data_IF_471354787328
#
_entry.id   IF_471354787328
#
_cell.length_a   1.000
_cell.length_b   1.000
_cell.length_c   1.000
_cell.angle_alpha   90.00
_cell.angle_beta   90.00
_cell.angle_gamma   90.00
#
_symmetry.space_group_name_H-M   'P 1'
#
loop_
_entity.id
_entity.type
_entity.pdbx_description
1 polymer ?
#
# COMPACT_ATOMS: atom_id res chain seq x y z
N UNK A 1 -1.05 -23.49 -5.00
CA UNK A 1 -0.77 -23.30 -3.45
C UNK A 1 -1.92 -23.96 -2.68
N UNK A 2 -1.22 -24.35 -1.57
CA UNK A 2 -1.82 -25.54 -0.19
C UNK A 2 -2.75 -24.68 0.29
N UNK A 3 -3.65 -25.00 1.23
CA UNK A 3 -4.77 -24.59 1.77
C UNK A 3 -3.77 -23.54 3.05
N UNK A 4 -2.84 -24.65 3.50
CA UNK A 4 -2.35 -24.16 4.60
C UNK A 4 -1.58 -22.79 4.36
N UNK A 5 -0.68 -22.71 3.14
CA UNK A 5 0.35 -21.52 2.87
C UNK A 5 -0.84 -20.51 2.88
N UNK A 6 -1.59 -20.58 2.06
CA UNK A 6 -2.71 -19.31 2.01
C UNK A 6 -3.34 -19.01 3.34
N UNK A 7 -3.76 -19.94 4.09
CA UNK A 7 -4.07 -19.37 5.49
C UNK A 7 -3.22 -18.47 6.20
N UNK A 8 -1.96 -19.09 6.13
CA UNK A 8 -0.28 -18.55 7.01
C UNK A 8 -0.29 -17.29 6.36
N UNK A 9 -0.29 -17.15 5.00
CA UNK A 9 0.00 -15.93 4.31
C UNK A 9 -1.41 -14.81 4.38
N UNK A 10 -2.53 -15.61 4.75
CA UNK A 10 -3.43 -14.03 5.01
C UNK A 10 -3.49 -13.77 7.14
N UNK A 11 -2.85 -15.01 7.26
CA UNK A 11 -2.54 -14.74 9.18
C UNK A 11 -1.52 -13.66 9.23
N UNK A 12 -0.78 -13.86 8.34
CA UNK A 12 0.68 -12.78 8.18
C UNK A 12 -0.35 -11.25 8.22
N UNK A 13 -0.61 -11.34 7.17
CA UNK A 13 -0.74 -10.58 6.33
C UNK A 13 -1.84 -9.51 7.30
N UNK A 14 -3.20 -10.12 7.91
CA UNK A 14 -3.82 -9.46 8.56
C UNK A 14 -3.08 -9.23 10.10
N UNK A 15 -2.50 -10.44 10.26
CA UNK A 15 -2.02 -9.93 11.81
C UNK A 15 -0.54 -8.54 11.83
N UNK A 16 -0.55 -8.25 10.54
CA UNK A 16 0.90 -7.67 11.05
C UNK A 16 0.34 -6.18 10.73
N UNK A 17 -0.90 -6.28 9.87
CA UNK A 17 -1.42 -4.60 9.24
C UNK A 17 -2.29 -4.18 10.38
N UNK A 18 -2.87 -5.23 11.57
CA UNK A 18 -3.33 -4.65 12.95
C UNK A 18 -2.12 -4.02 13.98
N UNK A 19 -1.53 -4.97 13.58
CA UNK A 19 -0.32 -4.27 14.86
C UNK A 19 0.54 -3.20 13.89
N UNK A 20 0.61 -2.31 12.70
CA UNK A 20 0.61 -1.47 12.38
C UNK A 20 0.08 -0.47 12.64
N UNK A 21 -1.66 -1.08 12.36
CA UNK A 21 -2.55 0.05 12.54
C UNK A 21 -2.26 0.64 14.28
N UNK A 22 -2.48 -0.47 15.13
CA UNK A 22 -2.32 -0.14 16.56
C UNK A 22 -1.17 0.64 16.88
N UNK A 23 -0.07 0.44 16.43
CA UNK A 23 1.13 1.02 16.99
C UNK A 23 0.50 2.86 16.27
N UNK A 24 0.16 2.94 15.12
CA UNK A 24 0.23 3.82 14.64
C UNK A 24 -1.04 4.64 15.71
N UNK A 25 -1.99 4.11 16.07
CA UNK A 25 -2.84 5.02 17.17
C UNK A 25 -2.28 5.10 18.33
N UNK A 26 -1.24 4.31 18.69
CA UNK A 26 -0.61 4.18 19.88
C UNK A 26 0.46 6.10 19.79
N UNK A 27 0.94 5.85 19.12
CA UNK A 27 2.13 7.00 18.78
C UNK A 27 1.40 8.44 18.31
N UNK A 28 0.26 8.19 17.51
CA UNK A 28 -0.02 9.56 17.38
C UNK A 28 -1.31 10.13 18.37
N UNK A 29 -1.80 8.94 19.32
CA UNK A 29 -2.45 9.40 21.20
C UNK A 29 -1.40 9.76 21.61
N UNK A 30 -0.05 9.64 21.58
CA UNK A 30 0.69 9.48 22.80
C UNK A 30 1.72 10.88 22.50
N UNK A 31 2.27 11.14 21.04
CA UNK A 31 2.63 12.28 20.48
C UNK A 31 1.84 13.49 20.31
N UNK A 32 0.49 13.37 19.75
CA UNK A 32 -0.34 14.47 19.81
C UNK A 32 0.31 15.62 18.64
N UNK A 33 0.76 15.28 17.72
CA UNK A 33 1.76 16.02 16.63
C UNK A 33 0.40 17.32 16.13
N UNK A 34 -0.57 17.16 16.33
CA UNK A 34 -1.31 17.82 15.84
C UNK A 34 -2.01 19.11 17.09
N UNK A 35 -1.47 19.09 18.13
CA UNK A 35 -2.30 19.86 18.83
C UNK A 35 -1.78 20.59 19.09
N UNK A 36 -1.58 22.28 19.20
CA UNK A 36 -1.25 23.80 19.39
C UNK A 36 -1.66 25.07 18.48
N UNK A 37 -0.73 26.11 18.53
CA UNK A 37 -0.89 27.09 17.50
C UNK A 37 -1.64 27.10 16.08
N UNK A 38 -3.05 28.04 16.66
CA UNK A 38 -3.72 27.63 15.53
C UNK A 38 -2.86 27.90 13.97
N UNK A 39 -3.35 27.02 12.89
CA UNK A 39 -3.13 27.52 11.59
C UNK A 39 -3.86 28.71 11.62
N UNK A 40 -3.87 30.27 11.19
CA UNK A 40 -4.42 30.89 10.68
C UNK A 40 -5.50 30.91 9.64
N UNK A 41 -6.41 29.98 9.27
CA UNK A 41 -7.08 29.84 8.20
C UNK A 41 -6.83 31.10 6.51
N UNK A 42 -6.78 32.15 6.88
CA UNK A 42 -6.62 32.82 6.17
C UNK A 42 -5.54 32.97 4.29
N UNK A 43 -4.51 31.84 4.33
CA UNK A 43 -3.92 32.13 3.44
C UNK A 43 -3.63 30.14 2.76
N UNK A 44 -4.50 29.56 2.76
CA UNK A 44 -4.75 28.60 2.13
C UNK A 44 -5.25 28.68 0.49
N UNK A 45 -4.55 29.53 -0.13
CA UNK A 45 -4.89 29.72 -1.53
C UNK A 45 -5.54 28.45 -2.06
N UNK A 46 -6.53 28.16 -2.68
CA UNK A 46 -7.50 27.40 -3.27
C UNK A 46 -6.24 26.35 -3.49
N UNK A 47 -6.15 25.24 -3.05
CA UNK A 47 -5.31 23.91 -3.49
C UNK A 47 -6.03 23.31 -4.66
N UNK A 48 -5.73 23.64 -6.01
CA UNK A 48 -6.25 22.93 -7.27
C UNK A 48 -7.20 21.77 -6.90
N UNK A 49 -8.02 20.80 -7.19
CA UNK A 49 -8.75 19.71 -6.83
C UNK A 49 -7.37 18.82 -7.33
N UNK A 50 -6.80 17.84 -5.66
CA UNK A 50 -5.84 16.98 -6.01
C UNK A 50 -6.67 15.89 -6.79
N UNK A 51 -6.06 15.44 -8.02
CA UNK A 51 -7.18 14.36 -8.56
C UNK A 51 -7.69 13.58 -8.17
N UNK A 52 -8.97 13.28 -8.46
CA UNK A 52 -10.24 12.44 -8.48
C UNK A 52 -9.69 11.41 -8.52
N UNK A 53 -9.17 10.40 -8.05
CA UNK A 53 -8.90 8.69 -8.33
C UNK A 53 -10.43 7.73 -8.13
N UNK A 54 -11.39 8.54 -7.42
CA UNK A 54 -12.56 8.13 -7.87
C UNK A 54 -13.75 9.30 -7.83
N UNK A 55 -13.76 9.12 -9.41
CA UNK A 55 -15.10 10.58 -10.00
C UNK A 55 -16.37 9.86 -9.69
N UNK A 56 -16.77 9.48 -8.80
CA UNK A 56 -18.68 9.50 -8.63
C UNK A 56 -18.53 11.50 -8.59
N UNK A 57 -19.39 11.15 -9.89
CA UNK A 57 -20.28 12.72 -9.83
C UNK A 57 -21.72 12.69 -10.36
N UNK A 58 -22.10 13.15 -8.75
CA UNK A 58 -23.40 13.16 -8.54
C UNK A 58 -23.77 13.92 -10.16
N UNK A 59 -24.47 13.32 -10.86
CA UNK A 59 -25.70 13.49 -12.24
C UNK A 59 -26.86 14.15 -11.78
N UNK A 60 -26.99 15.39 -11.70
CA UNK A 60 -28.89 15.73 -11.48
C UNK A 60 -29.60 15.07 -12.63
N UNK A 61 -30.24 14.62 -12.70
CA UNK A 61 -31.22 14.14 -13.50
C UNK A 61 -32.62 14.94 -13.65
N UNK A 62 -32.09 15.63 -14.74
CA UNK A 62 -33.42 16.68 -15.23
C UNK A 62 -34.62 15.61 -15.89
N UNK A 63 -35.79 15.53 -14.98
CA UNK A 63 -37.34 14.78 -15.54
C UNK A 63 -37.18 16.14 -16.31
N UNK A 64 -36.82 15.44 -18.10
CA UNK A 64 -37.75 15.76 -18.89
C UNK A 64 -38.61 15.99 -19.56
N UNK A 65 -39.64 14.96 -18.90
CA UNK A 65 -40.84 13.94 -19.17
C UNK A 65 -42.01 14.85 -18.53
N UNK A 66 -42.55 16.25 -19.03
CA UNK A 66 -43.86 16.49 -18.72
C UNK A 66 -44.49 16.01 -19.62
N UNK A 67 -45.51 15.17 -18.15
CA UNK A 67 -46.91 14.35 -18.31
C UNK A 67 -47.56 15.40 -17.95
N UNK A 68 -49.19 15.54 -18.81
CA UNK A 68 -50.01 17.17 -18.58
C UNK A 68 -50.87 16.82 -17.24
N UNK A 69 -50.33 18.03 -16.56
CA UNK A 69 -51.19 18.23 -15.57
C UNK A 69 -52.27 17.73 -14.89
N UNK A 70 -52.04 17.55 -13.11
CA UNK A 70 -52.80 18.21 -12.04
C UNK A 70 -52.38 18.47 -10.44
N UNK A 71 -52.85 19.36 -10.30
CA UNK A 71 -52.39 19.99 -9.27
C UNK A 71 -51.49 20.85 -9.32
N UNK A 72 -51.07 22.43 -8.67
CA UNK A 72 -49.81 23.47 -9.15
C UNK A 72 -49.82 23.62 -7.41
N UNK A 73 -49.33 23.00 -6.65
CA UNK A 73 -48.79 23.49 -6.11
C UNK A 73 -48.18 21.78 -4.61
N UNK A 74 -46.48 21.97 -4.65
CA UNK A 74 -45.45 21.18 -4.71
C UNK A 74 -44.95 20.61 -5.86
N UNK A 75 -44.00 21.15 -6.36
CA UNK A 75 -43.04 20.90 -6.70
C UNK A 75 -41.86 20.40 -6.45
N UNK A 76 -42.27 19.24 -5.84
CA UNK A 76 -41.08 18.41 -4.83
C UNK A 76 -39.95 18.47 -5.92
N UNK A 77 -38.63 19.15 -5.99
CA UNK A 77 -37.60 19.34 -6.13
C UNK A 77 -36.82 18.06 -5.94
N UNK A 78 -37.52 16.76 -6.23
CA UNK A 78 -36.84 15.69 -6.17
C UNK A 78 -35.88 15.47 -6.65
N UNK A 79 -34.70 15.33 -6.22
CA UNK A 79 -32.82 15.15 -7.17
C UNK A 79 -32.58 13.93 -6.44
N UNK A 80 -33.04 13.24 -7.79
CA UNK A 80 -32.76 12.07 -7.75
C UNK A 80 -31.12 11.81 -8.14
N UNK A 81 -30.03 11.05 -6.85
CA UNK A 81 -28.80 11.09 -6.67
C UNK A 81 -28.48 9.62 -7.18
N UNK A 82 -27.44 9.53 -8.47
CA UNK A 82 -27.41 8.11 -8.98
C UNK A 82 -26.34 8.10 -8.81
N UNK A 83 -25.76 7.17 -8.72
CA UNK A 83 -23.89 6.38 -7.98
C UNK A 83 -23.45 6.38 -9.16
N UNK A 84 -22.41 7.20 -9.83
CA UNK A 84 -21.72 6.49 -11.11
C UNK A 84 -20.82 6.07 -11.05
N UNK A 85 -20.16 5.32 -11.24
CA UNK A 85 -18.62 4.77 -11.26
C UNK A 85 -17.65 4.94 -12.33
N UNK A 86 -16.81 5.69 -12.57
CA UNK A 86 -16.22 5.27 -13.71
C UNK A 86 -14.64 4.56 -13.30
N UNK A 87 -14.32 4.09 -14.69
CA UNK A 87 -13.13 3.01 -14.47
C UNK A 87 -12.11 4.23 -14.69
N UNK A 88 -11.05 3.89 -14.00
CA UNK A 88 -9.93 4.29 -13.83
C UNK A 88 -8.55 4.00 -14.48
N UNK A 89 -8.14 4.64 -15.68
CA UNK A 89 -6.82 4.24 -16.22
C UNK A 89 -5.81 3.70 -15.28
N UNK A 90 -5.18 2.46 -15.58
CA UNK A 90 -4.10 1.85 -14.74
C UNK A 90 -4.23 -0.01 -14.84
N UNK A 91 -3.43 -0.42 -14.92
CA UNK A 91 -3.14 -1.89 -15.39
C UNK A 91 -3.50 -2.82 -13.71
N UNK A 92 -4.94 -3.67 -14.42
CA UNK A 92 -5.47 -4.32 -13.47
C UNK A 92 -4.28 -5.86 -12.99
N UNK A 93 -3.81 -5.15 -11.87
CA UNK A 93 -2.46 -5.63 -11.27
C UNK A 93 -3.00 -6.95 -10.52
N UNK A 94 -4.12 -7.02 -9.79
CA UNK A 94 -4.78 -8.09 -9.25
C UNK A 94 -5.41 -9.07 -10.32
N UNK A 95 -6.13 -8.94 -11.12
CA UNK A 95 -6.66 -9.65 -12.65
C UNK A 95 -5.28 -10.16 -13.41
N UNK A 96 -4.27 -9.74 -13.37
CA UNK A 96 -2.78 -10.21 -14.19
C UNK A 96 -2.74 -11.30 -13.22
N UNK A 97 -2.30 -11.16 -11.81
CA UNK A 97 -2.24 -12.26 -11.07
C UNK A 97 -3.38 -13.24 -11.47
N UNK A 98 -3.79 -13.46 -10.96
CA UNK A 98 -5.33 -14.17 -10.97
C UNK A 98 -4.92 -14.66 -12.39
N UNK A 99 -5.00 -14.30 -13.55
CA UNK A 99 -4.81 -14.78 -14.82
C UNK A 99 -3.79 -15.49 -15.27
N UNK A 100 -2.24 -15.39 -14.69
CA UNK A 100 -1.21 -15.61 -14.87
C UNK A 100 -1.13 -16.91 -13.78
N UNK A 101 -1.68 -16.91 -12.34
CA UNK A 101 -1.73 -17.76 -11.60
C UNK A 101 -2.43 -19.41 -12.21
N UNK A 102 -3.64 -18.96 -12.63
CA UNK A 102 -4.80 -19.56 -13.36
C UNK A 102 -3.95 -20.63 -14.56
N UNK A 103 -3.35 -20.01 -15.74
CA UNK A 103 -2.09 -20.24 -16.69
C UNK A 103 -1.17 -20.96 -16.43
N UNK A 104 -0.90 -20.82 -15.61
CA UNK A 104 0.61 -21.37 -14.51
C UNK A 104 0.13 -22.66 -14.30
N UNK A 105 -1.10 -22.95 -13.77
CA UNK A 105 -2.14 -24.27 -13.28
C UNK A 105 -1.94 -25.22 -14.44
N UNK A 106 -2.89 -24.56 -15.44
CA UNK A 106 -3.43 -25.05 -16.92
C UNK A 106 -2.04 -25.46 -17.94
N UNK A 107 -0.77 -24.97 -17.40
CA UNK A 107 -0.03 -25.30 -18.22
C UNK A 107 0.88 -26.59 -17.79
N UNK A 108 0.93 -26.62 -16.35
CA UNK A 108 1.55 -27.20 -15.49
C UNK A 108 0.76 -28.87 -15.48
N UNK A 109 -1.17 -28.74 -15.94
CA UNK A 109 -1.51 -29.96 -15.95
C UNK A 109 -1.11 -30.55 -17.24
N UNK A 110 -0.60 -29.66 -18.50
CA UNK A 110 -0.47 -29.95 -19.85
C UNK A 110 0.24 -30.72 -19.86
N UNK A 111 1.29 -31.05 -18.51
CA UNK A 111 3.29 -32.04 -18.69
C UNK A 111 3.59 -31.74 -19.56
N UNK A 112 4.69 -32.97 -19.88
CA UNK A 112 5.68 -32.79 -20.98
C UNK A 112 5.34 -32.09 -21.99
N UNK A 113 4.25 -31.84 -22.57
CA UNK A 113 4.35 -30.83 -24.02
C UNK A 113 4.25 -29.45 -23.49
N UNK A 114 3.96 -28.45 -22.31
CA UNK A 114 4.37 -27.52 -22.17
C UNK A 114 5.79 -27.51 -21.81
N UNK A 115 6.58 -28.44 -21.77
CA UNK A 115 8.07 -27.91 -21.13
C UNK A 115 8.63 -26.81 -21.83
N UNK A 116 8.41 -26.47 -23.40
CA UNK A 116 9.48 -25.61 -24.32
C UNK A 116 8.85 -24.50 -24.03
N UNK A 117 7.43 -24.16 -23.39
CA UNK A 117 6.41 -22.78 -23.23
C UNK A 117 7.30 -23.00 -21.80
N UNK A 118 7.43 -23.33 -20.81
CA UNK A 118 7.76 -22.67 -19.51
C UNK A 118 9.13 -22.37 -19.49
N UNK A 119 9.94 -23.12 -20.55
CA UNK A 119 11.11 -22.52 -20.33
C UNK A 119 11.69 -21.40 -21.23
N UNK A 120 10.29 -21.11 -22.34
CA UNK A 120 10.26 -19.51 -22.94
C UNK A 120 10.05 -18.05 -21.67
N UNK A 121 9.39 -18.68 -20.72
CA UNK A 121 8.52 -17.64 -19.63
C UNK A 121 9.76 -17.59 -19.19
N UNK A 122 10.67 -18.71 -18.27
CA UNK A 122 11.73 -18.41 -17.88
C UNK A 122 12.85 -17.93 -18.45
N UNK A 123 13.41 -17.79 -19.54
CA UNK A 123 13.92 -16.79 -20.20
C UNK A 123 13.49 -15.15 -20.42
N UNK A 124 11.92 -15.37 -20.79
CA UNK A 124 12.08 -14.11 -20.51
C UNK A 124 11.79 -13.44 -19.24
N UNK A 125 11.69 -14.22 -18.58
CA UNK A 125 11.38 -13.38 -17.19
C UNK A 125 13.41 -13.28 -16.55
N UNK A 126 14.17 -13.76 -16.99
CA UNK A 126 15.76 -13.89 -16.60
C UNK A 126 15.82 -12.25 -17.77
N UNK A 127 15.59 -12.57 -18.82
CA UNK A 127 15.98 -11.10 -19.80
C UNK A 127 15.45 -10.33 -19.06
N UNK A 128 13.94 -9.88 -17.96
CA UNK A 128 13.37 -8.91 -17.71
C UNK A 128 14.31 -8.69 -16.12
N UNK A 129 14.50 -9.71 -15.81
CA UNK A 129 15.98 -9.18 -14.78
C UNK A 129 17.18 -8.28 -15.24
N UNK A 130 17.35 -8.26 -16.31
CA UNK A 130 18.82 -7.59 -16.73
C UNK A 130 18.54 -6.38 -17.10
N UNK A 131 16.75 -6.16 -17.77
CA UNK A 131 16.60 -4.65 -17.67
C UNK A 131 16.27 -3.97 -16.51
N UNK A 132 15.97 -4.52 -15.32
CA UNK A 132 15.79 -4.06 -14.32
C UNK A 132 17.23 -3.37 -13.71
N UNK A 133 18.48 -4.83 -14.03
CA UNK A 133 19.92 -3.87 -13.33
C UNK A 133 20.10 -2.71 -13.68
N UNK A 134 19.89 -2.58 -15.26
CA UNK A 134 20.33 -1.11 -15.87
C UNK A 134 19.67 -0.18 -15.30
N UNK A 135 18.07 -0.58 -15.43
CA UNK A 135 17.00 0.53 -14.62
C UNK A 135 17.71 1.14 -13.29
N UNK A 136 17.96 0.32 -12.41
CA UNK A 136 18.76 0.21 -10.99
C UNK A 136 20.10 1.64 -10.92
N UNK A 137 20.49 1.16 -12.13
CA UNK A 137 22.27 2.01 -12.57
C UNK A 137 21.43 3.93 -12.71
N UNK A 138 20.75 3.82 -13.16
CA UNK A 138 20.00 5.22 -13.67
C UNK A 138 19.45 6.08 -12.41
N UNK A 139 18.80 5.03 -12.01
CA UNK A 139 17.90 4.84 -10.59
C UNK A 139 18.37 6.68 -9.97
N UNK A 140 19.41 6.96 -9.32
CA UNK A 140 19.76 8.08 -8.06
C UNK A 140 20.09 9.05 -9.18
N UNK A 141 20.00 9.35 -10.42
CA UNK A 141 19.50 10.94 -10.86
C UNK A 141 18.17 10.78 -11.22
N UNK A 142 17.54 9.88 -11.16
CA UNK A 142 15.55 10.15 -11.22
C UNK A 142 15.41 10.90 -9.67
N UNK A 143 15.91 9.82 -8.88
CA UNK A 143 15.40 10.74 -7.02
C UNK A 143 16.28 12.34 -7.22
N UNK A 144 17.33 12.29 -7.58
CA UNK A 144 17.42 13.70 -7.39
C UNK A 144 16.77 14.73 -7.67
N UNK A 145 16.35 14.68 -8.99
CA UNK A 145 15.16 15.51 -9.68
C UNK A 145 13.84 15.48 -8.84
N UNK A 146 12.82 14.45 -8.70
CA UNK A 146 12.05 14.12 -7.44
C UNK A 146 12.18 15.30 -6.37
N UNK A 147 13.53 15.00 -5.58
CA UNK A 147 13.63 15.35 -4.05
C UNK A 147 13.77 17.20 -4.79
N UNK A 148 14.28 17.59 -5.59
CA UNK A 148 14.18 18.82 -5.96
C UNK A 148 12.97 19.62 -6.45
N UNK A 149 12.35 19.28 -7.32
CA UNK A 149 11.02 19.54 -7.73
C UNK A 149 9.96 19.87 -6.98
N UNK A 150 10.09 18.89 -5.35
CA UNK A 150 9.13 19.20 -4.25
C UNK A 150 9.49 19.62 -3.35
N UNK A 151 10.55 20.53 -3.07
CA UNK A 151 11.41 21.55 -2.40
C UNK A 151 11.26 22.56 -2.61
N UNK A 152 11.33 23.11 -3.92
CA UNK A 152 11.03 24.07 -4.71
C UNK A 152 9.27 24.52 -4.46
N UNK A 153 8.28 23.52 -4.08
CA UNK A 153 7.13 23.92 -3.83
C UNK A 153 6.71 24.58 -2.30
N UNK A 154 7.37 24.32 -1.52
CA UNK A 154 7.14 25.27 -0.23
C UNK A 154 6.91 26.39 0.12
N UNK A 155 6.31 26.96 0.88
CA UNK A 155 6.25 28.95 0.76
C UNK A 155 5.34 28.75 2.18
N UNK A 156 5.17 27.93 3.29
CA UNK A 156 4.97 28.56 4.29
C UNK A 156 5.36 28.06 5.39
N UNK A 157 6.14 28.58 6.80
CA UNK A 157 6.69 27.75 7.47
C UNK A 157 6.43 27.51 8.73
N UNK A 158 4.58 27.71 9.01
CA UNK A 158 4.58 27.74 10.11
C UNK A 158 3.52 25.87 9.99
N UNK A 159 2.63 26.19 8.60
CA UNK A 159 2.42 24.79 8.16
C UNK A 159 3.50 23.57 8.10
N UNK A 160 4.74 24.17 7.79
CA UNK A 160 5.89 23.29 7.91
C UNK A 160 6.00 22.34 8.94
N UNK A 161 6.21 23.54 9.93
CA UNK A 161 6.39 22.73 11.40
C UNK A 161 5.21 22.11 11.95
N UNK A 162 4.36 22.16 11.51
CA UNK A 162 3.29 21.12 11.93
C UNK A 162 3.54 19.85 11.47
N UNK A 163 3.75 19.84 9.61
CA UNK A 163 4.18 19.05 8.50
C UNK A 163 4.74 18.29 9.44
N UNK A 164 5.78 19.02 9.64
CA UNK A 164 7.37 18.25 9.90
C UNK A 164 7.25 17.61 11.49
N UNK A 165 6.40 17.80 12.38
CA UNK A 165 6.19 16.86 13.25
C UNK A 165 5.34 15.84 13.07
N UNK A 166 4.38 16.04 12.00
CA UNK A 166 3.62 15.07 11.43
C UNK A 166 4.51 13.82 10.81
N UNK A 167 5.38 14.45 10.02
CA UNK A 167 6.65 13.53 9.11
C UNK A 167 7.28 12.56 10.37
N UNK A 168 8.00 13.44 11.20
CA UNK A 168 8.67 12.81 12.29
C UNK A 168 8.11 11.69 13.14
N UNK A 169 6.42 11.82 13.71
CA UNK A 169 5.74 10.51 13.70
C UNK A 169 5.47 9.59 13.18
N UNK A 170 5.34 9.73 11.90
CA UNK A 170 5.14 8.51 10.89
C UNK A 170 6.40 7.84 10.11
N UNK A 171 7.17 8.54 10.23
CA UNK A 171 8.52 8.34 10.33
C UNK A 171 8.93 7.44 11.05
N UNK A 172 9.19 7.60 12.43
CA UNK A 172 9.41 7.22 13.36
C UNK A 172 8.63 6.06 13.79
N UNK A 173 6.80 5.81 13.48
CA UNK A 173 5.85 4.80 13.37
C UNK A 173 6.66 3.71 12.17
N UNK A 174 6.83 4.13 11.55
CA UNK A 174 7.64 3.32 10.05
C UNK A 174 9.23 2.67 10.37
N UNK A 175 9.82 3.24 11.21
CA UNK A 175 10.93 2.84 11.68
C UNK A 175 10.49 1.38 12.37
N UNK A 176 10.00 1.99 13.73
CA UNK A 176 9.67 0.90 14.89
C UNK A 176 8.81 0.06 14.05
N UNK A 177 7.97 -0.06 12.92
CA UNK A 177 7.14 -0.98 12.43
C UNK A 177 8.30 -2.31 11.40
N UNK A 178 9.78 -1.32 11.19
CA UNK A 178 10.38 -2.14 10.23
C UNK A 178 11.39 -2.75 10.93
N UNK A 179 11.79 -2.09 11.95
CA UNK A 179 12.80 -2.49 12.52
C UNK A 179 12.45 -3.38 14.33
N UNK A 180 11.28 -3.08 14.61
CA UNK A 180 11.17 -3.66 16.15
C UNK A 180 9.78 -4.74 15.78
N UNK A 181 8.62 -4.26 14.71
CA UNK A 181 7.37 -5.43 15.21
C UNK A 181 7.70 -6.35 14.04
N UNK A 182 8.39 -5.79 12.51
CA UNK A 182 8.61 -7.40 11.83
C UNK A 182 9.23 -8.24 11.88
N UNK A 183 10.62 -7.64 12.93
CA UNK A 183 11.69 -8.34 13.21
C UNK A 183 11.09 -9.33 14.46
N UNK A 184 10.25 -8.70 14.81
CA UNK A 184 10.37 -9.65 16.58
C UNK A 184 9.12 -10.68 16.01
N UNK A 185 8.03 -10.23 15.30
CA UNK A 185 6.99 -11.27 14.48
C UNK A 185 7.68 -12.62 13.78
N UNK A 186 9.03 -11.91 12.80
CA UNK A 186 9.53 -13.30 12.67
C UNK A 186 10.47 -14.03 13.73
N UNK A 187 11.29 -13.11 14.48
CA UNK A 187 12.00 -14.19 15.64
C UNK A 187 11.06 -14.88 16.76
N UNK A 188 9.49 -14.42 17.18
CA UNK A 188 9.30 -15.15 18.03
C UNK A 188 8.60 -16.18 17.14
N UNK A 189 8.65 -16.20 15.87
CA UNK A 189 7.82 -17.67 15.27
C UNK A 189 9.00 -18.55 15.00
N UNK A 190 9.89 -18.38 14.17
CA UNK A 190 11.06 -18.79 13.41
C UNK A 190 12.01 -18.76 14.52
N UNK A 191 12.51 -17.98 15.30
CA UNK A 191 13.54 -18.01 16.50
C UNK A 191 14.96 -17.99 16.02
N UNK A 192 15.31 -17.16 14.60
CA UNK A 192 15.98 -17.16 13.89
C UNK A 192 16.36 -15.84 13.59
N UNK A 193 17.67 -15.46 13.59
CA UNK A 193 18.37 -13.88 13.61
C UNK A 193 17.41 -13.27 12.77
N UNK A 194 16.55 -11.88 12.85
CA UNK A 194 15.74 -11.36 11.45
C UNK A 194 17.20 -10.56 10.42
N UNK A 195 17.87 -9.99 11.48
CA UNK A 195 18.55 -8.83 10.74
C UNK A 195 19.37 -9.48 9.59
N UNK A 196 19.50 -10.85 9.61
CA UNK A 196 19.92 -11.17 8.30
C UNK A 196 18.91 -11.13 7.25
N UNK A 197 18.15 -10.97 7.03
CA UNK A 197 16.72 -11.03 6.15
C UNK A 197 16.57 -9.02 5.85
N UNK A 198 16.52 -8.48 6.78
CA UNK A 198 17.52 -6.72 6.13
C UNK A 198 18.76 -6.30 5.71
N UNK A 199 19.70 -7.14 5.75
CA UNK A 199 20.90 -7.00 5.30
C UNK A 199 20.97 -7.60 3.91
N UNK A 200 20.55 -8.68 3.58
CA UNK A 200 19.82 -9.63 2.77
C UNK A 200 19.21 -8.59 1.38
N UNK A 201 18.02 -8.34 2.08
CA UNK A 201 17.02 -7.57 0.94
C UNK A 201 17.43 -5.98 1.09
N UNK A 202 18.52 -5.05 1.81
CA UNK A 202 18.83 -4.18 1.34
C UNK A 202 18.76 -3.25 0.45
N UNK A 203 19.22 -3.97 -1.22
CA UNK A 203 18.71 -3.88 -2.44
C UNK A 203 17.92 -3.41 -2.70
N UNK A 204 16.42 -4.77 -2.67
CA UNK A 204 15.10 -4.37 -2.69
C UNK A 204 14.20 -3.29 -2.02
N UNK A 205 15.07 -2.80 -0.45
CA UNK A 205 14.58 -1.72 -0.07
C UNK A 205 14.82 -0.62 -0.55
N UNK A 206 16.39 -0.25 -1.30
CA UNK A 206 16.38 0.87 -1.49
C UNK A 206 16.00 1.34 -2.89
N UNK A 207 15.75 -0.05 -3.62
CA UNK A 207 14.90 0.24 -5.09
C UNK A 207 13.56 0.74 -4.49
N UNK A 208 12.99 0.00 -3.40
CA UNK A 208 11.64 0.33 -3.23
C UNK A 208 11.35 1.83 -2.89
N UNK A 209 12.18 2.32 -2.10
CA UNK A 209 12.49 3.55 -1.29
C UNK A 209 12.37 4.66 -2.55
N UNK A 210 13.30 4.30 -3.40
CA UNK A 210 13.88 4.80 -4.67
C UNK A 210 12.24 5.45 -5.56
N UNK A 211 12.41 4.11 -5.80
CA UNK A 211 11.14 4.03 -7.06
C UNK A 211 9.50 4.73 -6.35
N UNK A 212 9.68 4.45 -5.78
CA UNK A 212 8.10 4.49 -4.34
C UNK A 212 7.25 3.58 -4.92
N UNK A 213 7.39 2.77 -5.62
CA UNK A 213 6.44 2.09 -5.96
C UNK A 213 6.75 -0.12 -5.27
N UNK A 214 5.99 -0.42 -4.40
CA UNK A 214 6.01 -2.17 -4.23
C UNK A 214 6.46 -3.09 -5.00
N UNK A 215 5.15 -2.54 -6.46
CA UNK A 215 5.06 -3.21 -7.44
C UNK A 215 6.49 -3.14 -8.39
N UNK A 216 6.60 -1.94 -9.01
CA UNK A 216 7.82 -1.55 -10.23
C UNK A 216 8.81 -2.32 -9.11
N UNK A 217 9.38 -3.00 -7.65
CA UNK A 217 10.44 -3.39 -7.54
C UNK A 217 10.32 -4.66 -7.18
N UNK A 218 9.52 -5.38 -7.40
CA UNK A 218 8.89 -6.51 -7.90
C UNK A 218 9.96 -7.62 -7.88
N UNK A 219 10.35 -7.39 -9.27
CA UNK A 219 11.49 -8.35 -9.94
C UNK A 219 12.62 -8.02 -9.13
N UNK A 220 13.54 -7.17 -8.60
CA UNK A 220 14.19 -7.16 -7.42
C UNK A 220 14.26 -7.76 -5.92
N UNK A 221 12.91 -7.55 -5.50
CA UNK A 221 12.39 -8.36 -4.61
C UNK A 221 12.67 -9.67 -4.66
N UNK A 222 12.07 -10.16 -5.51
CA UNK A 222 12.44 -11.95 -6.34
C UNK A 222 13.56 -12.38 -6.21
N UNK A 223 14.64 -11.54 -6.82
CA UNK A 223 16.05 -11.81 -7.13
C UNK A 223 17.18 -11.71 -5.34
N UNK A 224 16.41 -10.93 -4.52
CA UNK A 224 16.63 -10.97 -3.32
C UNK A 224 16.65 -12.16 -2.36
N UNK A 225 15.15 -12.23 -2.93
CA UNK A 225 14.55 -13.47 -2.05
C UNK A 225 15.19 -14.88 -2.51
N UNK A 226 15.42 -15.37 -3.78
CA UNK A 226 15.23 -16.16 -4.78
C UNK A 226 17.15 -16.20 -4.38
N UNK A 227 17.78 -16.20 -5.06
CA UNK A 227 19.76 -15.58 -5.13
C UNK A 227 20.15 -15.49 -3.45
N UNK A 228 19.42 -14.49 -2.36
CA UNK A 228 20.37 -14.27 -1.36
C UNK A 228 19.77 -14.63 -0.07
N UNK A 229 18.35 -15.22 -0.27
CA UNK A 229 17.63 -15.55 1.27
C UNK A 229 17.27 -17.39 0.47
N UNK A 230 17.84 -17.52 -0.59
CA UNK A 230 17.78 -18.49 -0.90
C UNK A 230 16.08 -19.54 -0.47
N UNK A 231 15.11 -18.52 -0.79
CA UNK A 231 13.24 -19.37 -0.47
C UNK A 231 13.24 -19.93 -1.76
N UNK A 232 12.12 -21.00 -1.63
CA UNK A 232 12.03 -21.58 -2.59
C UNK A 232 11.12 -20.85 -3.63
N UNK A 233 11.88 -20.72 -5.12
CA UNK A 233 11.70 -19.77 -6.10
C UNK A 233 9.89 -20.27 -6.50
N UNK A 234 9.12 -21.24 -6.64
CA UNK A 234 7.92 -21.09 -6.53
C UNK A 234 7.04 -20.64 -5.86
N UNK A 235 7.29 -20.62 -4.73
CA UNK A 235 6.57 -20.22 -3.53
C UNK A 235 6.81 -18.43 -3.96
N UNK A 236 8.38 -18.08 -4.10
CA UNK A 236 8.55 -16.74 -4.10
C UNK A 236 7.63 -15.92 -5.04
N UNK A 237 8.07 -16.65 -6.54
CA UNK A 237 6.91 -15.87 -7.38
C UNK A 237 5.51 -16.25 -7.77
N UNK A 238 5.01 -17.03 -6.72
CA UNK A 238 3.33 -16.82 -6.54
C UNK A 238 3.22 -15.97 -5.51
N UNK A 239 3.89 -15.94 -3.96
CA UNK A 239 3.76 -15.24 -3.29
C UNK A 239 4.07 -13.64 -3.09
N UNK A 240 5.04 -12.96 -3.99
CA UNK A 240 5.46 -11.41 -3.45
C UNK A 240 4.59 -10.99 -4.16
N UNK A 241 4.03 -11.49 -5.55
CA UNK A 241 2.99 -10.64 -6.43
C UNK A 241 1.86 -10.16 -4.98
N UNK A 242 0.91 -11.44 -4.34
CA UNK A 242 0.42 -10.97 -3.54
C UNK A 242 0.14 -10.20 -2.20
N UNK A 243 1.70 -10.29 -2.15
CA UNK A 243 2.17 -9.65 -0.81
C UNK A 243 2.42 -8.22 -1.80
N UNK A 244 3.26 -7.38 -2.48
CA UNK A 244 3.01 -6.26 -2.59
C UNK A 244 1.95 -6.18 -3.06
N UNK A 245 0.53 -6.28 -2.95
CA UNK A 245 -0.83 -5.54 -3.91
C UNK A 245 -1.36 -5.52 -2.71
N UNK A 246 -1.02 -6.23 -1.45
CA UNK A 246 -2.37 -6.81 -0.78
C UNK A 246 -1.82 -6.64 1.01
N UNK A 247 -0.10 -6.39 1.26
CA UNK A 247 0.42 -6.47 2.54
C UNK A 247 1.26 -4.99 2.65
N UNK A 248 0.51 -4.12 2.89
CA UNK A 248 0.83 -2.97 2.93
C UNK A 248 0.96 -2.01 4.46
N UNK A 249 1.73 -2.66 5.51
CA UNK A 249 1.97 -2.15 6.44
C UNK A 249 2.29 -0.79 6.89
N UNK A 250 3.30 -0.51 6.00
CA UNK A 250 3.94 0.91 6.22
C UNK A 250 2.24 2.24 5.51
N UNK A 251 1.51 1.73 5.09
CA UNK A 251 0.37 2.53 3.89
C UNK A 251 -0.85 2.31 5.42
N UNK A 252 -0.72 1.74 6.46
CA UNK A 252 -1.44 1.25 7.91
C UNK A 252 -0.93 2.61 8.75
N UNK A 253 0.38 2.25 8.90
CA UNK A 253 0.82 3.15 9.92
C UNK A 253 0.80 4.69 9.85
N UNK A 254 0.69 5.15 8.05
CA UNK A 254 0.54 6.02 7.72
C UNK A 254 -1.10 6.72 8.05
N UNK A 255 -2.05 6.03 6.97
CA UNK A 255 -3.11 6.53 7.27
C UNK A 255 -3.70 7.14 8.61
N UNK A 256 -3.66 5.74 9.42
CA UNK A 256 -3.44 6.07 10.79
C UNK A 256 -3.59 7.49 11.69
N UNK A 257 -2.22 7.57 11.54
CA UNK A 257 -1.54 9.11 12.07
C UNK A 257 -1.82 10.26 10.89
N UNK A 258 -1.97 9.92 9.88
CA UNK A 258 -2.67 11.24 9.16
C UNK A 258 -4.03 11.58 9.44
N UNK A 259 -4.52 10.47 9.45
CA UNK A 259 -6.31 10.77 9.70
C UNK A 259 -6.61 11.48 11.67
N UNK A 260 -5.79 10.57 12.51
CA UNK A 260 -6.17 11.26 13.57
C UNK A 260 -5.31 12.67 13.35
N UNK A 261 -4.30 13.14 13.27
CA UNK A 261 -3.66 14.46 12.81
C UNK A 261 -4.76 15.29 12.20
N UNK A 262 -5.52 15.10 10.90
CA UNK A 262 -6.22 15.90 10.66
C UNK A 262 -7.60 16.18 11.54
N UNK A 263 -7.59 15.52 12.75
CA UNK A 263 -8.55 15.67 13.47
C UNK A 263 -8.10 16.06 14.81
N UNK A 264 -6.92 16.07 15.21
CA UNK A 264 -6.34 17.02 15.91
C UNK A 264 -5.70 18.44 15.83
N UNK A 265 -5.98 18.72 14.01
CA UNK A 265 -5.62 20.02 14.05
C UNK A 265 -7.01 21.06 13.44
N UNK A 266 -8.36 19.83 13.81
CA UNK A 266 -9.53 20.82 13.48
C UNK A 266 -9.91 20.69 14.92
N UNK A 267 -9.15 20.67 16.35
CA UNK A 267 -9.73 20.79 17.39
C UNK A 267 -10.75 19.76 17.58
N UNK A 268 -10.88 18.80 17.06
CA UNK A 268 -11.74 17.49 17.24
C UNK A 268 -11.33 16.76 17.87
N UNK A 269 -12.07 16.05 19.06
CA UNK A 269 -12.00 15.40 20.12
C UNK A 269 -12.63 14.20 19.58
N UNK A 270 -11.93 12.92 19.07
CA UNK A 270 -12.01 11.42 18.73
C UNK A 270 -12.47 10.65 20.36
N UNK A 271 -13.49 10.50 19.91
CA UNK A 271 -14.33 8.97 20.85
C UNK A 271 -13.66 7.82 20.59
N UNK A 272 -14.20 7.04 21.06
CA UNK A 272 -12.90 5.53 21.50
C UNK A 272 -14.15 4.74 20.19
N UNK A 273 -15.37 4.92 19.72
CA UNK A 273 -15.70 4.38 18.19
C UNK A 273 -15.21 4.87 17.12
N UNK A 274 -14.74 6.36 17.14
CA UNK A 274 -14.50 6.92 16.10
C UNK A 274 -13.28 6.35 15.96
N UNK A 275 -12.19 6.25 17.15
CA UNK A 275 -10.66 5.55 17.01
C UNK A 275 -10.51 4.34 16.29
N UNK A 276 -11.82 3.51 16.91
CA UNK A 276 -11.81 2.03 16.33
C UNK A 276 -12.05 1.95 14.94
N UNK A 277 -12.90 3.42 14.56
CA UNK A 277 -13.63 3.01 12.83
C UNK A 277 -12.58 3.47 11.98
N UNK A 278 -11.26 4.80 12.38
CA UNK A 278 -9.90 4.89 11.62
C UNK A 278 -9.46 3.79 11.68
N UNK A 279 -8.96 3.16 12.63
CA UNK A 279 -8.19 1.85 12.55
C UNK A 279 -8.55 0.96 11.61
N UNK A 280 -9.77 -0.02 11.53
CA UNK A 280 -10.78 -0.18 10.68
C UNK A 280 -10.73 0.21 9.54
N UNK A 281 -10.90 0.79 9.09
CA UNK A 281 -11.44 1.74 8.00
C UNK A 281 -9.74 1.97 7.29
N UNK A 282 -8.71 2.33 7.88
CA UNK A 282 -7.53 2.03 7.18
C UNK A 282 -6.78 0.88 7.22
N UNK A 283 -7.31 0.28 7.85
CA UNK A 283 -6.72 -1.22 7.70
C UNK A 283 -8.05 -2.18 6.54
N UNK A 284 -8.52 -1.85 6.26
CA UNK A 284 -9.82 -2.30 4.88
C UNK A 284 -8.96 -1.13 3.51
N UNK A 285 -8.61 -0.14 3.73
CA UNK A 285 -8.16 0.92 2.78
C UNK A 285 -6.24 -0.09 1.92
N UNK A 286 -6.07 -0.37 3.04
CA UNK A 286 -4.43 -1.06 3.12
C UNK A 286 -4.68 -1.94 1.67
N UNK A 287 -6.05 -3.01 1.94
CA UNK A 287 -5.97 -3.80 0.78
C UNK A 287 -6.57 -3.28 -0.73
N UNK A 288 -6.79 -1.96 -0.57
CA UNK A 288 -7.54 -1.58 -1.52
C UNK A 288 -6.58 -0.41 -3.01
N UNK A 289 -5.63 -0.51 -1.93
CA UNK A 289 -4.19 0.56 -2.66
C UNK A 289 -3.49 -0.26 -3.25
N UNK A 290 -4.06 0.13 -4.82
CA UNK A 290 -2.84 -0.20 -5.83
C UNK A 290 -1.14 0.34 -5.47
N UNK A 291 -0.57 -0.76 -5.59
CA UNK A 291 0.92 0.17 -5.36
C UNK A 291 1.63 1.14 -6.25
N UNK A 292 0.69 2.13 -6.19
CA UNK A 292 0.91 3.40 -7.25
C UNK A 292 1.19 4.55 -6.53
N UNK A 293 2.30 5.53 -6.73
CA UNK A 293 2.83 6.44 -6.32
C UNK A 293 1.66 7.08 -5.68
N UNK A 294 2.18 8.27 -4.61
CA UNK A 294 1.67 9.41 -4.34
C UNK A 294 0.19 9.33 -3.75
N UNK A 295 -0.53 8.46 -3.50
CA UNK A 295 -1.87 8.14 -3.16
C UNK A 295 -2.49 8.03 -1.76
N UNK A 296 -1.70 8.13 -0.91
CA UNK A 296 -1.67 8.79 0.50
C UNK A 296 -2.96 9.90 1.15
N UNK A 297 -2.46 10.76 0.27
CA UNK A 297 -3.14 11.98 0.73
C UNK A 297 -5.06 11.62 0.18
N UNK A 298 -5.33 10.92 -0.89
CA UNK A 298 -6.92 10.45 -1.62
C UNK A 298 -7.14 9.51 -0.33
N UNK A 299 -6.28 8.46 -0.40
CA UNK A 299 -6.94 7.30 0.83
C UNK A 299 -7.50 7.86 1.82
N UNK A 300 -6.09 8.76 2.44
CA UNK A 300 -6.72 9.44 3.81
C UNK A 300 -8.08 10.14 3.85
N UNK A 301 -8.57 11.06 2.78
CA UNK A 301 -9.80 11.81 2.60
C UNK A 301 -10.98 10.54 2.42
N UNK A 302 -10.46 9.59 2.00
CA UNK A 302 -11.55 8.51 2.01
C UNK A 302 -11.71 8.03 3.59
N UNK A 303 -11.13 7.46 4.35
CA UNK A 303 -10.59 7.41 5.62
C UNK A 303 -11.77 8.18 6.68
N UNK A 304 -11.11 9.86 6.43
CA UNK A 304 -11.83 10.79 6.72
C UNK A 304 -13.07 10.73 6.83
N UNK A 305 -14.20 10.81 5.15
CA UNK A 305 -15.34 11.16 4.99
C UNK A 305 -15.78 9.95 5.39
N UNK A 306 -15.33 8.36 5.46
CA UNK A 306 -16.38 7.53 6.38
C UNK A 306 -16.49 7.45 7.85
N UNK A 307 -15.32 8.24 8.07
CA UNK A 307 -15.66 8.02 9.60
C UNK A 307 -16.36 9.49 10.14
N UNK A 308 -16.79 10.45 9.30
CA UNK A 308 -17.89 11.51 8.94
C UNK A 308 -16.46 12.64 9.76
N UNK A 309 -15.65 12.93 9.38
CA UNK A 309 -14.59 13.98 9.68
C UNK A 309 -13.88 14.75 9.03
N UNK A 310 -14.03 15.78 9.32
CA UNK A 310 -13.41 17.16 7.91
C UNK A 310 -12.03 17.00 7.22
N UNK A 311 -12.65 16.05 5.75
CA UNK A 311 -11.59 15.68 4.94
C UNK A 311 -11.02 17.10 4.23
N UNK A 312 -11.09 18.52 4.13
CA UNK A 312 -10.47 19.28 3.26
C UNK A 312 -9.23 19.53 4.12
N UNK A 313 -8.93 19.35 5.18
CA UNK A 313 -7.32 19.86 5.47
C UNK A 313 -6.17 18.53 5.14
N UNK A 314 -6.93 17.37 4.82
CA UNK A 314 -6.01 15.64 3.98
C UNK A 314 -5.19 16.41 2.93
N UNK A 315 -5.60 17.97 2.07
CA UNK A 315 -4.96 18.30 1.20
C UNK A 315 -3.47 18.64 1.28
N UNK A 316 -3.46 19.37 2.49
CA UNK A 316 -1.85 19.68 2.90
C UNK A 316 -1.03 18.51 3.08
N UNK A 317 -1.14 17.11 3.50
CA UNK A 317 -0.70 16.22 3.32
C UNK A 317 0.24 15.88 2.31
N UNK A 318 -0.39 16.39 1.04
CA UNK A 318 0.73 16.54 -0.45
C UNK A 318 1.38 17.07 -0.51
N UNK A 319 1.73 17.75 0.79
CA UNK A 319 3.29 18.74 0.46
C UNK A 319 4.63 17.51 1.15
N UNK A 320 3.91 17.02 1.94
CA UNK A 320 4.95 15.75 2.66
C UNK A 320 4.97 14.62 1.76
N UNK A 321 4.01 14.17 1.09
CA UNK A 321 3.15 12.75 0.92
C UNK A 321 4.45 12.26 0.18
N UNK A 322 5.48 13.08 -0.78
CA UNK A 322 6.44 12.32 -1.62
C UNK A 322 8.01 12.08 -0.76
N UNK A 323 8.01 12.43 0.21
CA UNK A 323 8.94 11.94 1.46
C UNK A 323 8.94 10.83 2.27
N UNK A 324 7.17 11.00 2.20
CA UNK A 324 6.34 9.91 3.31
C UNK A 324 6.26 8.11 2.65
N UNK A 325 5.86 8.88 1.29
CA UNK A 325 5.70 7.71 0.24
C UNK A 325 7.10 6.44 0.02
N UNK A 326 7.97 7.50 -0.32
CA UNK A 326 9.41 6.47 -0.42
C UNK A 326 9.46 5.82 1.04
N UNK A 327 9.51 6.08 2.11
CA UNK A 327 9.78 5.60 3.24
C UNK A 327 8.72 4.16 3.41
N UNK A 328 7.37 4.36 3.42
CA UNK A 328 6.37 3.72 3.36
C UNK A 328 6.99 2.71 2.51
N UNK A 329 6.86 2.84 1.41
CA UNK A 329 7.06 2.27 0.06
C UNK A 329 8.01 1.28 0.53
N UNK A 330 9.31 1.52 0.98
CA UNK A 330 10.92 0.92 1.84
C UNK A 330 10.63 -0.06 2.35
N UNK A 331 9.46 0.16 3.78
CA UNK A 331 8.93 -0.75 5.11
C UNK A 331 7.87 -1.44 4.19
N UNK A 332 7.16 -1.59 3.24
CA UNK A 332 6.38 -2.33 2.56
C UNK A 332 7.00 -3.33 2.03
N UNK A 333 7.77 -2.88 1.37
CA UNK A 333 9.23 -4.17 0.31
C UNK A 333 9.49 -4.89 1.30
N UNK A 334 10.14 -4.57 2.85
CA UNK A 334 10.87 -5.01 3.67
C UNK A 334 9.54 -6.28 4.08
N UNK A 335 8.64 -5.57 4.25
CA UNK A 335 7.52 -6.71 5.09
C UNK A 335 7.23 -7.66 4.39
N UNK A 336 6.68 -7.55 3.22
CA UNK A 336 6.82 -8.37 2.15
C UNK A 336 8.03 -9.64 2.21
N UNK A 337 9.12 -8.95 2.41
CA UNK A 337 10.40 -10.28 1.77
C UNK A 337 9.94 -10.84 3.45
N UNK A 338 9.69 -10.40 4.75
CA UNK A 338 9.51 -10.92 5.83
C UNK A 338 8.71 -11.82 5.67
N UNK A 339 7.36 -11.46 5.34
CA UNK A 339 6.10 -12.39 5.10
C UNK A 339 6.66 -13.63 4.08
N UNK A 340 7.22 -13.73 3.11
CA UNK A 340 7.94 -14.66 1.89
C UNK A 340 8.71 -15.80 2.89
N UNK A 341 9.87 -15.09 3.55
CA UNK A 341 10.95 -15.70 4.12
C UNK A 341 9.93 -17.03 5.38
N UNK A 342 9.25 -16.13 5.86
CA UNK A 342 8.08 -16.54 7.11
C UNK A 342 7.49 -17.44 6.69
N UNK A 343 6.83 -17.60 5.77
CA UNK A 343 6.01 -18.77 5.35
C UNK A 343 6.81 -19.73 4.08
N UNK A 344 7.92 -19.07 4.14
CA UNK A 344 9.01 -20.35 3.21
C UNK A 344 9.11 -21.37 4.65
N UNK A 345 9.60 -20.71 5.46
CA UNK A 345 10.15 -21.33 7.36
C UNK A 345 8.96 -22.47 7.63
N UNK A 346 7.59 -21.92 7.44
CA UNK A 346 6.55 -22.67 8.15
C UNK A 346 5.88 -23.34 7.16
N UNK A 347 6.05 -23.56 6.14
CA UNK A 347 5.34 -24.33 4.90
C UNK A 347 6.50 -25.53 4.44
N UNK A 348 8.15 -25.32 5.06
CA UNK A 348 9.02 -25.74 4.39
C UNK A 348 8.85 -27.67 3.99
N UNK A 349 8.32 -28.10 4.88
CA UNK A 349 7.86 -29.81 4.47
C UNK A 349 6.71 -29.89 3.28
N UNK A 350 6.24 -29.36 2.93
CA UNK A 350 4.93 -29.02 1.69
C UNK A 350 5.96 -28.47 0.92
N UNK A 351 6.74 -27.78 0.68
CA UNK A 351 7.21 -27.53 -0.27
C UNK A 351 8.68 -28.04 -0.95
N UNK A 352 8.97 -29.32 0.23
CA UNK A 352 10.02 -30.77 -0.46
C UNK A 352 9.36 -31.33 -0.83
N UNK A 353 7.71 -31.76 -0.28
CA UNK A 353 7.01 -32.80 -1.14
C UNK A 353 6.50 -31.88 -2.32
N UNK A 354 6.08 -31.29 -2.78
CA UNK A 354 6.72 -30.29 -4.17
C UNK A 354 7.48 -30.83 -4.65
N UNK A 355 8.78 -30.60 -4.65
CA UNK A 355 9.91 -30.68 -5.40
C UNK A 355 9.91 -32.05 -5.38
N UNK A 356 9.60 -33.44 -5.05
CA UNK A 356 9.75 -34.54 -5.95
C UNK A 356 9.00 -34.56 -6.96
N UNK A 357 9.57 -35.22 -7.86
CA UNK A 357 8.99 -35.61 -9.28
C UNK A 357 8.14 -36.42 -8.96
N UNK A 358 6.87 -35.81 -9.50
CA UNK A 358 5.83 -37.09 -9.53
C UNK A 358 6.37 -38.07 -10.31
N UNK A 359 5.27 -39.17 -9.04
CA UNK A 359 6.40 -40.91 -10.13
C UNK A 359 5.07 -40.67 -10.78
N UNK A 360 4.91 -40.90 -11.87
CA UNK A 360 5.02 -41.28 -13.04
C UNK A 360 4.58 -42.78 -12.84
N UNK A 361 3.02 -43.25 -12.29
CA UNK A 361 2.48 -44.36 -12.22
C UNK A 361 1.88 -44.35 -13.71
#
# INVERSE_FOLDING_TARGET
MTRKTALFTGTYIGGTTVLAVILGLFLVLTIKPGVGEHISQENIKEMPPFSIHYKTEIVKVKNDEVGPALHPTVVLNDTDMKLVGSYVDGPNMLGLILWSFTFGILINRAGQVATSTVKAIQCINDAIKIIFNWILWYLPIGVLFLIVENVLNVQDWVAVVKLAKLSAVIILGLLIQSLVILPMVYFTLVRQNPFVILKSTSKAWMTGFIIASSTASLPIILQCCEEKLTVNGKLCRLMLPILTSINMNGTAVYEVIASVFIAQINDITLDAGQIIAVGLTSAIVTFGSAGIPATGAVTTILILTAVGLPARDAAMLVVVEWVLDHIRTGVNVVGDCYGVVLINFLCHDELKDLDKPLRLI
#
